data_IF_828155460364
#
_entry.id   IF_828155460364
#
_cell.length_a   1.000
_cell.length_b   1.000
_cell.length_c   1.000
_cell.angle_alpha   90.00
_cell.angle_beta   90.00
_cell.angle_gamma   90.00
#
_symmetry.space_group_name_H-M   'P 1'
#
loop_
_entity.id
_entity.type
_entity.pdbx_description
1 polymer ?
#
# COMPACT_ATOMS: atom_id res chain seq x y z
N UNK A 1 -10.37 13.38 7.44
CA UNK A 1 -11.06 12.90 8.94
C UNK A 1 -11.45 11.57 7.56
N UNK A 2 -10.47 10.63 8.28
CA UNK A 2 -10.47 9.26 7.54
C UNK A 2 -11.57 8.13 8.06
N UNK A 3 -12.50 8.22 6.65
CA UNK A 3 -13.76 6.94 6.77
C UNK A 3 -13.40 5.81 6.86
N UNK A 4 -13.41 5.03 7.86
CA UNK A 4 -13.28 3.45 7.65
C UNK A 4 -15.10 3.11 6.63
N UNK A 5 -14.28 2.31 5.56
CA UNK A 5 -15.53 1.56 4.74
C UNK A 5 -16.34 -0.23 5.51
N UNK A 6 -17.09 -0.12 6.48
CA UNK A 6 -17.17 -1.14 7.19
C UNK A 6 -18.06 -1.63 6.06
N UNK A 7 -17.60 -3.18 5.28
CA UNK A 7 -18.13 -3.80 4.46
C UNK A 7 -18.81 -4.96 5.43
N UNK A 8 -20.68 -4.95 5.65
CA UNK A 8 -21.51 -5.83 6.09
C UNK A 8 -21.23 -6.79 4.96
N UNK A 9 -21.26 -7.71 5.41
CA UNK A 9 -21.47 -9.27 4.74
C UNK A 9 -22.71 -10.05 5.43
N UNK A 10 -23.86 -10.42 4.48
CA UNK A 10 -24.90 -11.06 5.27
C UNK A 10 -24.31 -12.33 4.51
N UNK A 11 -24.13 -12.94 5.76
CA UNK A 11 -24.14 -14.60 5.76
C UNK A 11 -24.76 -15.23 7.10
N UNK A 12 -25.56 -15.83 6.57
CA UNK A 12 -26.19 -16.80 7.82
C UNK A 12 -25.40 -17.36 8.73
N UNK A 13 -25.06 -16.84 9.75
CA UNK A 13 -25.05 -17.61 11.07
C UNK A 13 -25.45 -18.70 12.01
N UNK A 14 -24.74 -19.85 11.15
CA UNK A 14 -25.46 -21.26 12.13
C UNK A 14 -25.61 -21.30 13.70
N UNK A 15 -26.40 -21.26 14.24
CA UNK A 15 -26.50 -21.12 15.66
C UNK A 15 -25.66 -22.07 16.56
N UNK A 16 -25.43 -23.24 15.86
CA UNK A 16 -24.65 -24.83 16.28
C UNK A 16 -22.84 -24.15 15.98
N UNK A 17 -22.64 -23.17 14.99
CA UNK A 17 -21.30 -22.91 14.76
C UNK A 17 -20.67 -22.40 15.70
N UNK A 18 -20.10 -22.96 17.10
CA UNK A 18 -19.02 -22.31 17.51
C UNK A 18 -17.93 -20.99 16.41
N UNK A 19 -18.54 -20.46 16.60
CA UNK A 19 -17.19 -19.71 15.26
C UNK A 19 -15.76 -19.38 16.27
N UNK A 20 -14.79 -20.42 16.12
CA UNK A 20 -13.59 -21.17 16.50
C UNK A 20 -12.69 -19.14 15.87
N UNK A 21 -12.83 -18.53 17.07
CA UNK A 21 -12.07 -17.10 16.24
C UNK A 21 -10.48 -17.78 15.73
N UNK A 22 -9.51 -18.40 16.46
CA UNK A 22 -8.55 -18.73 15.88
C UNK A 22 -8.59 -19.39 14.45
N UNK A 23 -9.71 -19.87 13.90
CA UNK A 23 -9.81 -20.15 12.34
C UNK A 23 -10.15 -18.84 11.51
N UNK A 24 -10.96 -17.98 12.26
CA UNK A 24 -11.55 -17.08 11.57
C UNK A 24 -10.21 -15.71 11.26
N UNK A 25 -9.12 -15.80 12.42
CA UNK A 25 -8.04 -15.44 11.70
C UNK A 25 -7.11 -16.01 11.37
N UNK A 26 -6.94 -17.41 10.95
CA UNK A 26 -6.12 -18.01 10.25
C UNK A 26 -7.08 -17.83 9.16
N UNK A 27 -8.02 -18.01 8.57
CA UNK A 27 -8.50 -17.52 7.37
C UNK A 27 -8.23 -15.74 6.70
N UNK A 28 -8.97 -15.17 7.52
CA UNK A 28 -8.09 -13.71 7.45
C UNK A 28 -6.86 -13.70 7.23
N UNK A 29 -5.80 -14.31 7.89
CA UNK A 29 -4.47 -14.25 7.36
C UNK A 29 -4.17 -15.04 6.13
N UNK A 30 -4.60 -16.12 6.08
CA UNK A 30 -4.29 -16.75 4.68
C UNK A 30 -4.90 -16.21 3.50
N UNK A 31 -6.05 -15.24 3.44
CA UNK A 31 -6.35 -14.68 2.34
C UNK A 31 -5.70 -13.28 2.22
N UNK A 32 -4.96 -12.68 3.37
CA UNK A 32 -3.87 -11.86 3.00
C UNK A 32 -2.73 -12.23 2.55
N UNK A 33 -2.47 -13.12 2.05
CA UNK A 33 -1.22 -13.59 1.10
C UNK A 33 -1.70 -13.89 -0.26
N UNK A 34 -1.55 -12.84 -1.22
CA UNK A 34 -0.39 -12.56 -2.01
C UNK A 34 -0.19 -11.33 -1.90
N UNK A 35 1.09 -10.23 -1.72
CA UNK A 35 2.24 -9.66 -1.96
C UNK A 35 2.20 -9.49 -3.75
N UNK A 36 1.65 -9.12 -4.55
CA UNK A 36 2.33 -8.85 -5.56
C UNK A 36 3.80 -8.32 -5.80
N UNK A 37 4.54 -8.38 -6.04
CA UNK A 37 5.98 -8.84 -5.87
C UNK A 37 6.23 -7.51 -6.13
N UNK A 38 6.84 -7.01 -3.99
CA UNK A 38 7.03 -6.08 -3.96
C UNK A 38 8.13 -5.56 -4.88
N UNK A 39 8.04 -4.34 -5.70
CA UNK A 39 9.03 -3.70 -6.38
C UNK A 39 10.10 -2.92 -5.63
N UNK A 40 11.03 -3.18 -6.16
CA UNK A 40 12.35 -3.28 -4.67
C UNK A 40 12.59 -1.67 -4.48
N UNK A 41 12.60 -1.20 -3.64
CA UNK A 41 11.97 0.16 -3.34
C UNK A 41 14.03 0.42 -3.08
N UNK A 42 14.71 1.63 -3.04
CA UNK A 42 15.95 2.26 -2.77
C UNK A 42 16.20 2.04 -1.40
N UNK A 43 17.16 1.73 -0.76
CA UNK A 43 18.24 1.63 0.52
C UNK A 43 18.50 2.63 1.18
N UNK A 44 18.90 4.03 0.04
CA UNK A 44 18.73 5.20 1.42
C UNK A 44 18.19 6.39 0.36
N UNK A 45 17.02 6.49 0.40
CA UNK A 45 16.25 7.36 0.04
C UNK A 45 16.67 8.92 0.27
N UNK A 46 16.95 9.74 0.07
CA UNK A 46 16.67 10.96 0.39
C UNK A 46 15.89 11.49 0.89
N UNK A 47 16.27 12.28 2.36
CA UNK A 47 15.61 12.44 3.01
C UNK A 47 14.78 14.49 3.24
N UNK A 48 15.00 14.98 1.70
CA UNK A 48 14.60 16.13 1.57
C UNK A 48 13.58 15.91 0.35
N UNK A 49 12.83 16.62 1.13
CA UNK A 49 10.99 17.09 0.51
C UNK A 49 11.24 16.65 -1.31
N UNK A 50 12.11 18.40 -1.26
CA UNK A 50 12.56 18.11 -3.19
C UNK A 50 12.91 16.49 -3.41
N UNK A 51 14.02 16.19 -2.85
CA UNK A 51 14.58 15.17 -3.02
C UNK A 51 13.79 13.61 -3.15
N UNK A 52 12.57 13.71 -2.36
CA UNK A 52 11.53 12.82 -2.29
C UNK A 52 10.58 12.71 -3.73
N UNK A 53 9.90 13.79 -3.76
CA UNK A 53 9.86 14.24 -5.27
C UNK A 53 10.54 13.47 -6.91
N UNK A 54 11.78 13.85 -6.73
CA UNK A 54 12.75 13.74 -7.70
C UNK A 54 12.97 11.91 -7.75
N UNK A 55 12.75 11.66 -6.27
CA UNK A 55 13.18 9.86 -6.32
C UNK A 55 12.07 9.64 -6.96
N UNK A 56 10.85 10.01 -6.95
CA UNK A 56 9.44 9.29 -7.38
C UNK A 56 9.59 9.30 -8.73
N UNK A 57 9.96 10.75 -9.46
CA UNK A 57 10.46 10.40 -10.86
C UNK A 57 10.66 9.89 -11.14
N UNK A 58 12.44 9.74 -10.79
CA UNK A 58 13.44 8.49 -11.30
C UNK A 58 12.69 7.59 -11.57
N UNK A 59 12.27 6.37 -10.01
CA UNK A 59 11.41 5.77 -9.77
C UNK A 59 9.98 4.71 -10.54
N UNK A 60 9.72 6.05 -11.12
CA UNK A 60 8.23 5.66 -12.26
C UNK A 60 9.13 4.55 -13.29
N UNK A 61 10.11 5.65 -14.12
CA UNK A 61 10.74 4.94 -14.70
C UNK A 61 11.37 3.44 -14.80
N UNK A 62 11.63 3.38 -13.66
CA UNK A 62 12.35 2.19 -13.21
C UNK A 62 11.33 1.24 -12.77
N UNK A 63 10.52 1.16 -12.44
CA UNK A 63 9.42 0.36 -11.89
C UNK A 63 9.57 0.02 -10.46
N UNK A 64 10.22 1.09 -9.58
CA UNK A 64 10.41 0.92 -7.93
C UNK A 64 9.07 1.32 -7.27
N UNK A 65 9.44 0.62 -5.81
CA UNK A 65 8.48 0.84 -4.82
C UNK A 65 8.67 2.01 -3.94
N UNK A 66 7.66 2.83 -3.35
CA UNK A 66 8.17 4.00 -2.78
C UNK A 66 8.78 3.52 -1.51
N UNK A 67 10.08 4.18 -1.03
CA UNK A 67 10.71 3.85 -0.04
C UNK A 67 10.65 4.12 1.39
N UNK A 68 9.34 5.24 1.12
CA UNK A 68 8.99 5.73 2.11
C UNK A 68 8.14 5.27 3.02
N UNK A 69 7.81 5.46 4.00
CA UNK A 69 6.76 5.15 5.57
C UNK A 69 5.40 5.67 4.68
N UNK A 70 4.53 4.97 4.38
CA UNK A 70 3.29 5.36 3.96
C UNK A 70 2.25 6.03 5.01
N UNK A 71 1.83 7.09 4.28
CA UNK A 71 1.27 8.09 5.21
C UNK A 71 2.45 9.70 5.90
N UNK A 72 3.65 8.85 5.43
CA UNK A 72 4.85 10.56 5.46
C UNK A 72 4.57 11.30 4.48
N UNK A 73 5.38 12.59 4.72
CA UNK A 73 5.05 13.62 3.87
C UNK A 73 5.95 13.08 2.88
N UNK A 74 7.50 12.26 3.11
CA UNK A 74 7.82 11.76 1.87
C UNK A 74 7.39 10.57 1.09
N UNK A 75 6.80 10.32 1.62
CA UNK A 75 5.52 9.34 0.58
C UNK A 75 4.66 10.02 -0.18
N UNK A 76 3.77 11.16 0.26
CA UNK A 76 3.58 11.94 -0.26
C UNK A 76 3.98 12.99 -1.70
N UNK A 77 4.72 13.21 -1.04
CA UNK A 77 5.44 14.09 -1.97
C UNK A 77 6.74 12.46 -3.63
N UNK A 78 7.27 11.68 -3.00
CA UNK A 78 7.18 11.05 -3.76
C UNK A 78 6.11 10.15 -5.07
N UNK A 79 5.12 10.03 -4.24
CA UNK A 79 3.41 9.60 -5.36
C UNK A 79 3.38 11.08 -6.23
N UNK A 80 3.87 12.39 -6.12
CA UNK A 80 3.56 13.51 -6.32
C UNK A 80 4.52 13.37 -7.87
N UNK A 81 5.43 12.80 -7.42
CA UNK A 81 6.47 13.25 -8.70
C UNK A 81 6.40 11.68 -10.00
N UNK A 82 6.28 10.63 -8.94
CA UNK A 82 5.53 9.70 -10.14
C UNK A 82 4.51 9.57 -10.89
N UNK A 83 3.49 10.38 -10.19
CA UNK A 83 2.60 10.90 -10.99
C UNK A 83 2.90 12.05 -12.13
N UNK A 84 3.04 12.38 -11.50
CA UNK A 84 4.10 13.68 -12.78
C UNK A 84 4.68 12.91 -13.57
N UNK A 85 5.54 12.46 -13.55
CA UNK A 85 6.63 11.46 -14.47
C UNK A 85 5.41 10.11 -15.27
N UNK A 86 4.17 9.90 -14.88
CA UNK A 86 3.17 8.99 -15.83
C UNK A 86 2.50 10.06 -16.74
N UNK A 87 2.04 11.38 -15.97
CA UNK A 87 1.29 12.02 -16.94
C UNK A 87 2.24 12.90 -17.96
N UNK A 88 3.45 13.52 -17.38
CA UNK A 88 4.26 14.23 -18.46
C UNK A 88 4.89 12.92 -19.82
N UNK A 89 4.34 11.61 -19.45
CA UNK A 89 4.74 10.72 -20.62
C UNK A 89 4.40 10.31 -21.83
N UNK A 90 2.81 11.16 -21.66
CA UNK A 90 1.37 11.07 -22.61
C UNK A 90 1.73 12.29 -23.41
#
# INVERSE_FOLDING_TARGET
>A
MNTVEVLARTETIDEQTVIDGASLIRRLVFERRTPAREAACVDNPPLTLYGAFRQGVTDYGARRANPYRAGSRFWALWEEGRLEAETSGR
#
